data_IF_277815507855
#
_entry.id   IF_277815507855
#
_cell.length_a   1.000
_cell.length_b   1.000
_cell.length_c   1.000
_cell.angle_alpha   90.00
_cell.angle_beta   90.00
_cell.angle_gamma   90.00
#
_symmetry.space_group_name_H-M   'P 1'
#
loop_
_entity.id
_entity.type
_entity.pdbx_description
1 polymer ?
#
# COMPACT_ATOMS: atom_id res chain seq x y z
N UNK A 1 71.75 23.59 5.56
CA UNK A 1 70.74 23.94 5.67
C UNK A 1 69.44 23.67 5.24
N UNK A 2 68.52 22.70 5.38
CA UNK A 2 67.47 22.24 5.11
C UNK A 2 66.61 23.38 3.70
N UNK A 3 66.01 23.08 2.96
CA UNK A 3 65.30 23.56 2.30
C UNK A 3 63.76 23.18 2.62
N UNK A 4 62.55 24.65 2.33
CA UNK A 4 61.62 24.30 2.66
C UNK A 4 60.18 22.69 2.54
N UNK A 5 58.93 23.93 3.01
CA UNK A 5 58.16 23.69 1.96
C UNK A 5 56.59 23.97 2.97
N UNK A 6 55.76 25.24 2.46
CA UNK A 6 55.11 25.16 3.19
C UNK A 6 53.49 24.01 2.60
N UNK A 7 52.75 24.06 3.59
CA UNK A 7 51.49 22.65 2.94
C UNK A 7 50.20 23.98 4.26
N UNK A 8 49.31 23.86 3.44
CA UNK A 8 47.65 24.41 4.10
C UNK A 8 47.42 23.43 4.07
N UNK A 9 46.91 23.07 5.46
CA UNK A 9 45.58 22.16 5.53
C UNK A 9 44.58 22.35 6.18
N UNK A 10 43.68 22.74 5.67
CA UNK A 10 42.09 22.70 6.08
C UNK A 10 41.30 21.46 6.26
N UNK A 11 40.95 21.72 7.57
CA UNK A 11 40.55 20.90 8.19
C UNK A 11 38.91 21.34 8.68
N UNK A 12 37.80 20.62 7.72
CA UNK A 12 36.61 21.00 7.90
C UNK A 12 35.94 19.44 8.72
N UNK A 13 35.40 20.16 9.76
CA UNK A 13 35.00 19.03 10.50
C UNK A 13 33.53 19.01 10.79
N UNK A 14 32.59 18.01 10.64
CA UNK A 14 31.25 18.20 9.35
C UNK A 14 30.26 18.13 10.99
N UNK A 15 29.58 18.86 10.67
CA UNK A 15 28.50 18.91 11.73
C UNK A 15 26.90 17.95 11.71
N UNK A 16 27.41 16.59 12.09
CA UNK A 16 26.20 15.98 11.88
C UNK A 16 24.97 16.06 11.99
N UNK A 17 24.15 16.48 11.28
CA UNK A 17 22.68 16.73 10.94
C UNK A 17 22.18 15.10 11.04
N UNK A 18 21.74 14.69 12.17
CA UNK A 18 20.95 13.39 12.68
C UNK A 18 19.28 13.86 11.50
N UNK A 19 19.30 13.86 10.51
CA UNK A 19 17.59 13.70 9.84
C UNK A 19 17.06 12.10 10.76
N UNK A 20 16.72 12.50 11.62
CA UNK A 20 15.42 11.88 11.91
C UNK A 20 14.14 12.07 10.76
N UNK A 21 14.51 11.30 9.50
CA UNK A 21 13.21 10.57 8.85
C UNK A 21 12.41 9.98 9.46
N UNK A 22 11.37 10.73 10.01
CA UNK A 22 9.80 10.40 10.32
C UNK A 22 9.42 9.98 8.53
N UNK A 23 10.30 9.13 8.09
CA UNK A 23 9.41 8.17 6.67
C UNK A 23 8.04 7.79 6.80
N UNK A 24 7.24 9.12 7.24
CA UNK A 24 5.80 9.23 7.06
C UNK A 24 5.44 8.38 5.47
N UNK A 25 5.66 6.98 5.48
CA UNK A 25 5.47 5.99 4.35
C UNK A 25 4.82 6.62 3.14
N UNK A 26 5.70 7.05 1.97
CA UNK A 26 4.94 7.23 0.76
C UNK A 26 3.68 6.07 0.58
N UNK A 27 2.67 5.82 0.41
CA UNK A 27 1.62 4.94 0.07
C UNK A 27 1.63 4.86 -1.46
N UNK A 28 2.20 3.93 -1.80
CA UNK A 28 1.87 4.13 -3.59
C UNK A 28 0.57 3.90 -4.07
N UNK A 29 0.22 4.68 -4.87
CA UNK A 29 -1.11 4.72 -5.35
C UNK A 29 -0.83 4.04 -6.53
N UNK A 30 -1.68 2.66 -6.81
CA UNK A 30 -1.71 1.96 -7.88
C UNK A 30 -1.36 2.50 -9.01
N UNK A 31 -1.47 1.83 -10.14
CA UNK A 31 -0.79 0.95 -10.90
C UNK A 31 0.62 1.39 -11.76
N UNK A 32 1.40 0.51 -12.42
CA UNK A 32 2.19 -0.66 -11.46
C UNK A 32 2.63 -0.21 -9.98
N UNK A 33 3.17 -0.19 -8.95
CA UNK A 33 3.52 0.25 -7.74
C UNK A 33 5.14 -0.48 -7.65
N UNK A 34 5.82 0.45 -7.06
CA UNK A 34 7.07 0.13 -6.61
C UNK A 34 7.01 0.26 -4.76
N UNK A 35 7.93 -0.44 -4.39
CA UNK A 35 8.26 -0.54 -3.01
C UNK A 35 9.89 -0.07 -3.03
N UNK A 36 10.17 0.03 -1.33
CA UNK A 36 11.65 -0.44 -1.17
C UNK A 36 12.47 -0.40 0.15
N UNK A 37 13.32 -0.95 0.03
CA UNK A 37 13.91 -1.28 1.47
C UNK A 37 15.46 -0.86 1.22
N UNK A 38 15.64 0.31 1.94
CA UNK A 38 17.63 0.43 1.82
C UNK A 38 17.95 0.49 0.47
N UNK A 39 18.61 -0.49 -0.18
CA UNK A 39 19.24 -0.91 -1.32
C UNK A 39 18.53 -1.92 -2.21
N UNK A 40 17.31 -2.30 -2.07
CA UNK A 40 16.06 -2.79 -2.83
C UNK A 40 14.69 -2.10 -3.20
N UNK A 41 14.60 -2.45 -4.60
CA UNK A 41 13.19 -1.63 -4.96
C UNK A 41 12.46 -3.38 -5.49
N UNK A 42 11.33 -3.54 -5.10
CA UNK A 42 10.18 -4.50 -5.37
C UNK A 42 9.05 -3.60 -6.43
N UNK A 43 9.36 -4.27 -7.34
CA UNK A 43 8.48 -3.71 -8.52
C UNK A 43 7.20 -4.61 -8.55
N UNK A 44 6.12 -4.63 -8.80
CA UNK A 44 4.86 -5.57 -9.24
C UNK A 44 4.82 -5.04 -10.94
N UNK A 45 5.08 -6.17 -11.64
CA UNK A 45 4.60 -5.96 -13.35
C UNK A 45 3.55 -7.59 -13.56
N UNK A 46 3.37 -7.23 -14.93
CA UNK A 46 1.65 -7.97 -15.29
C UNK A 46 2.35 -9.66 -15.86
N UNK A 47 3.83 -9.96 -14.69
CA UNK A 47 4.19 -11.24 -15.58
C UNK A 47 4.93 -11.88 -14.27
N UNK A 48 5.22 -11.19 -13.42
CA UNK A 48 6.19 -11.76 -12.11
C UNK A 48 6.45 -10.29 -11.11
N UNK A 49 6.78 -10.39 -10.18
CA UNK A 49 7.15 -8.89 -9.12
C UNK A 49 8.75 -9.39 -9.28
N UNK A 50 9.44 -8.30 -9.00
CA UNK A 50 10.99 -8.12 -9.09
C UNK A 50 11.39 -7.64 -7.89
N UNK A 51 12.56 -7.98 -7.17
CA UNK A 51 13.74 -7.08 -7.01
C UNK A 51 14.57 -6.96 -7.30
N UNK A 52 14.95 -5.52 -6.84
CA UNK A 52 16.16 -4.76 -7.89
C UNK A 52 16.82 -4.03 -7.26
N UNK A 53 18.39 -3.88 -7.55
CA UNK A 53 18.98 -3.44 -6.92
C UNK A 53 19.10 -2.07 -7.03
N UNK A 54 18.94 -0.83 -5.89
CA UNK A 54 18.81 0.39 -5.95
C UNK A 54 20.19 1.42 -6.74
N UNK A 55 21.16 0.65 -6.73
CA UNK A 55 22.28 1.22 -6.80
C UNK A 55 22.92 1.28 -8.37
N UNK A 56 22.43 -0.10 -8.75
CA UNK A 56 23.01 -0.36 -10.26
C UNK A 56 21.60 -0.77 -11.23
N UNK A 57 20.56 -1.10 -10.80
CA UNK A 57 19.63 -1.63 -11.57
C UNK A 57 19.24 -3.15 -12.02
N UNK A 58 19.98 -4.10 -11.18
CA UNK A 58 20.40 -5.32 -11.58
C UNK A 58 18.82 -6.13 -10.81
N UNK A 59 19.24 -7.36 -11.16
CA UNK A 59 17.47 -7.99 -10.72
C UNK A 59 18.39 -8.95 -9.80
N UNK A 60 17.81 -8.60 -9.04
CA UNK A 60 18.31 -9.56 -7.20
C UNK A 60 17.83 -11.21 -7.35
N UNK A 61 15.79 -10.94 -7.80
CA UNK A 61 15.17 -12.14 -7.84
C UNK A 61 14.17 -11.72 -8.69
N UNK A 62 13.15 -12.96 -8.84
CA UNK A 62 11.92 -12.53 -9.50
C UNK A 62 10.86 -13.65 -8.69
N UNK A 63 9.60 -13.43 -9.01
CA UNK A 63 8.42 -14.21 -8.07
C UNK A 63 7.56 -13.99 -9.46
N UNK A 64 6.82 -15.38 -10.14
CA UNK A 64 7.71 -16.32 -10.22
C UNK A 64 9.34 -16.38 -10.70
N UNK A 65 9.74 -17.48 -10.56
CA UNK A 65 11.17 -17.14 -10.94
C UNK A 65 10.83 -17.90 -12.44
N UNK A 66 10.14 -18.41 -13.06
CA UNK A 66 9.45 -18.61 -14.28
C UNK A 66 8.18 -17.64 -14.60
N UNK A 67 8.26 -16.74 -15.96
CA UNK A 67 6.61 -16.35 -15.66
C UNK A 67 5.49 -17.05 -16.32
N UNK A 68 4.86 -16.74 -15.61
CA UNK A 68 3.67 -18.20 -16.10
C UNK A 68 2.21 -17.19 -16.59
N UNK A 69 1.68 -16.73 -17.45
CA UNK A 69 0.74 -16.26 -18.45
C UNK A 69 -0.49 -16.11 -16.78
N UNK A 70 -0.96 -17.11 -17.06
CA UNK A 70 -1.76 -16.74 -15.49
C UNK A 70 -1.51 -16.19 -14.29
N UNK A 71 -0.32 -15.61 -14.33
CA UNK A 71 0.49 -14.99 -13.29
C UNK A 71 0.31 -13.40 -13.44
N UNK A 72 -0.28 -12.29 -13.05
CA UNK A 72 -0.20 -11.23 -13.31
C UNK A 72 0.04 -10.06 -11.64
N UNK A 73 0.64 -9.30 -11.93
CA UNK A 73 0.72 -8.57 -10.45
C UNK A 73 0.35 -6.65 -10.81
N UNK A 74 -0.15 -6.13 -9.99
CA UNK A 74 -0.24 -4.85 -10.53
C UNK A 74 -0.44 -3.71 -9.14
N UNK A 75 -1.17 -4.33 -8.02
CA UNK A 75 -0.73 -4.30 -6.98
C UNK A 75 0.70 -3.46 -6.44
N UNK A 76 1.01 -2.57 -5.78
CA UNK A 76 2.14 -2.11 -5.26
C UNK A 76 2.39 -3.12 -4.01
N UNK A 77 3.72 -4.15 -4.31
CA UNK A 77 4.21 -5.00 -3.31
C UNK A 77 4.38 -3.73 -1.66
N UNK A 78 3.65 -4.72 -0.67
CA UNK A 78 3.86 -4.21 0.37
C UNK A 78 4.94 -4.73 1.45
N UNK A 79 5.94 -4.09 2.05
CA UNK A 79 7.09 -4.42 2.82
C UNK A 79 6.11 -4.26 4.35
N UNK A 80 6.34 -5.45 5.28
CA UNK A 80 5.37 -5.86 6.47
C UNK A 80 6.57 -5.13 7.22
N UNK A 81 6.21 -4.75 8.88
CA UNK A 81 7.87 -4.34 9.77
C UNK A 81 7.95 -5.91 10.07
N UNK A 82 7.86 -6.83 10.42
CA UNK A 82 8.52 -7.90 10.66
C UNK A 82 9.33 -8.79 9.44
N UNK A 83 9.01 -8.42 7.89
CA UNK A 83 10.16 -8.26 7.22
C UNK A 83 9.63 -9.35 6.12
N UNK A 84 8.49 -9.17 5.60
CA UNK A 84 7.88 -9.53 4.44
C UNK A 84 7.47 -8.92 3.62
N UNK A 85 7.11 -9.47 2.48
CA UNK A 85 6.53 -8.58 0.91
C UNK A 85 5.73 -9.33 0.38
N UNK A 86 4.41 -8.51 0.96
CA UNK A 86 2.99 -8.86 0.50
C UNK A 86 2.77 -8.59 -1.05
N UNK A 87 2.20 -9.23 -1.49
CA UNK A 87 1.93 -9.81 -3.09
C UNK A 87 0.43 -9.81 -3.29
N UNK A 88 -0.31 -9.23 -4.17
CA UNK A 88 -1.93 -9.74 -4.49
C UNK A 88 -1.59 -9.76 -5.77
N UNK A 89 -1.89 -11.33 -6.57
CA UNK A 89 -1.47 -11.64 -7.61
C UNK A 89 -3.18 -11.53 -8.40
N UNK A 90 -3.60 -11.61 -9.90
CA UNK A 90 -4.55 -12.06 -10.64
C UNK A 90 -4.72 -13.42 -10.17
N UNK A 91 -4.31 -14.25 -10.05
CA UNK A 91 -4.40 -15.95 -9.75
C UNK A 91 -5.25 -16.09 -8.29
N UNK A 92 -6.13 -14.77 -8.08
CA UNK A 92 -6.63 -14.61 -6.73
C UNK A 92 -6.21 -15.11 -5.31
N UNK A 93 -4.51 -15.01 -5.33
CA UNK A 93 -3.75 -15.28 -4.16
C UNK A 93 -3.10 -13.82 -4.02
N UNK A 94 -3.38 -14.14 -2.68
CA UNK A 94 -2.32 -13.58 -1.39
C UNK A 94 -0.77 -13.80 -1.04
N UNK A 95 0.07 -13.18 -1.38
CA UNK A 95 1.02 -13.83 -1.38
C UNK A 95 2.14 -13.14 -0.07
N UNK A 96 3.06 -13.83 0.88
CA UNK A 96 3.88 -13.33 1.69
C UNK A 96 5.39 -13.59 0.54
N UNK A 97 5.74 -12.97 0.74
CA UNK A 97 7.23 -13.44 -0.12
C UNK A 97 8.49 -13.18 0.92
N UNK A 98 9.62 -13.52 0.77
CA UNK A 98 10.52 -13.40 1.85
C UNK A 98 11.37 -12.54 1.04
N UNK A 99 11.97 -10.82 1.46
CA UNK A 99 12.20 -10.01 0.48
C UNK A 99 13.90 -10.26 -0.30
N UNK A 100 14.13 -11.21 0.24
CA UNK A 100 15.71 -11.34 0.29
C UNK A 100 16.33 -12.42 -0.79
N UNK A 101 14.77 -13.42 -1.26
CA UNK A 101 14.94 -14.55 -1.94
C UNK A 101 13.63 -14.95 -2.64
N UNK A 102 12.42 -13.92 -2.51
CA UNK A 102 11.43 -14.25 -3.27
C UNK A 102 10.65 -15.60 -2.76
N UNK A 103 11.28 -16.39 -1.57
CA UNK A 103 10.73 -17.26 -1.67
C UNK A 103 9.13 -17.13 -1.30
N UNK A 104 8.35 -18.32 -1.26
CA UNK A 104 6.95 -17.99 -0.62
C UNK A 104 6.91 -18.36 0.75
N UNK A 105 6.86 -17.56 1.70
CA UNK A 105 6.36 -17.59 3.15
C UNK A 105 5.24 -18.07 3.39
N UNK A 106 3.87 -17.86 2.63
CA UNK A 106 2.65 -18.03 2.99
C UNK A 106 1.83 -17.55 2.11
N UNK A 107 0.51 -18.27 1.56
CA UNK A 107 -0.47 -17.96 0.57
C UNK A 107 -1.91 -17.79 1.61
N UNK A 108 -2.47 -16.78 0.85
CA UNK A 108 -4.05 -16.85 1.11
C UNK A 108 -4.89 -16.70 -0.35
N UNK A 109 -5.79 -18.20 -0.23
CA UNK A 109 -6.52 -18.66 -1.59
C UNK A 109 -7.79 -18.89 -1.39
N UNK A 110 -8.43 -18.08 -0.31
CA UNK A 110 -9.82 -18.10 -0.33
C UNK A 110 -10.69 -16.78 -0.78
N UNK A 111 -9.96 -16.38 -1.51
CA UNK A 111 -10.52 -14.84 -2.21
C UNK A 111 -10.77 -15.35 -4.14
N UNK A 112 -11.94 -14.87 -4.73
CA UNK A 112 -12.42 -15.46 -5.28
C UNK A 112 -12.52 -15.00 -6.50
N UNK A 113 -11.40 -13.69 -6.49
CA UNK A 113 -11.46 -12.67 -7.36
C UNK A 113 -9.57 -11.57 -7.35
N UNK A 114 -9.36 -10.91 -8.43
CA UNK A 114 -7.98 -10.37 -8.42
C UNK A 114 -7.59 -9.59 -7.17
N UNK A 115 -6.57 -9.58 -7.16
CA UNK A 115 -6.17 -8.37 -6.30
C UNK A 115 -5.39 -7.29 -6.89
N UNK A 116 -6.47 -6.41 -6.74
CA UNK A 116 -5.97 -4.64 -7.61
C UNK A 116 -4.97 -3.75 -6.96
N UNK A 117 -5.70 -3.49 -5.56
CA UNK A 117 -5.51 -2.46 -4.69
C UNK A 117 -4.55 -3.05 -4.10
N UNK A 118 -3.33 -2.30 -3.62
CA UNK A 118 -2.30 -2.62 -2.45
C UNK A 118 -2.66 -2.34 -1.33
N UNK A 119 -1.92 -4.01 -0.59
CA UNK A 119 -2.52 -4.05 0.85
C UNK A 119 -2.43 -2.74 1.86
N UNK A 120 -2.95 -2.65 2.65
CA UNK A 120 -2.49 -1.95 4.20
C UNK A 120 -1.69 -2.61 4.91
N UNK A 121 -1.21 -2.54 5.74
CA UNK A 121 -0.23 -3.11 6.44
C UNK A 121 -0.62 -2.16 8.03
N UNK A 122 -1.17 -2.28 8.86
CA UNK A 122 -1.39 -1.57 10.16
C UNK A 122 -1.32 -2.38 11.39
N UNK A 123 -0.66 -1.99 12.61
CA UNK A 123 -1.07 -3.05 13.70
C UNK A 123 -1.04 -4.39 13.96
N UNK A 124 -0.18 -4.45 12.99
CA UNK A 124 -0.05 -6.27 12.90
C UNK A 124 -0.83 -6.95 11.82
N UNK A 125 -2.06 -5.79 11.24
CA UNK A 125 -2.72 -7.11 10.46
C UNK A 125 -2.97 -6.11 9.16
N UNK A 126 -2.91 -7.27 8.16
CA UNK A 126 -2.82 -6.79 6.75
C UNK A 126 -4.38 -6.87 6.39
N UNK A 127 -4.54 -5.22 5.89
CA UNK A 127 -6.40 -5.16 4.98
C UNK A 127 -5.92 -5.17 3.22
N UNK A 128 -6.17 -6.16 2.96
CA UNK A 128 -6.04 -6.41 1.31
C UNK A 128 -7.66 -6.54 0.96
N UNK A 129 -8.09 -5.40 0.11
CA UNK A 129 -9.16 -4.99 -0.78
C UNK A 129 -8.48 -5.81 -2.12
N UNK A 130 -10.05 -6.63 -2.03
CA UNK A 130 -9.97 -7.56 -3.27
C UNK A 130 -11.41 -7.11 -4.40
N UNK A 131 -11.32 -7.68 -5.49
CA UNK A 131 -12.12 -7.08 -6.41
C UNK A 131 -13.34 -8.12 -6.40
N UNK A 132 -13.58 -9.26 -5.54
CA UNK A 132 -14.51 -9.94 -5.03
C UNK A 132 -15.89 -9.50 -4.26
N UNK A 133 -15.25 -7.91 -3.80
CA UNK A 133 -15.99 -7.74 -2.93
C UNK A 133 -15.75 -7.02 -1.46
N UNK A 134 -14.91 -8.05 -0.93
CA UNK A 134 -14.47 -7.79 -0.11
C UNK A 134 -13.08 -7.50 0.90
N UNK A 135 -13.19 -7.03 1.82
CA UNK A 135 -11.87 -6.29 2.75
C UNK A 135 -11.70 -7.89 3.28
N UNK A 136 -10.12 -8.25 2.90
CA UNK A 136 -9.73 -9.55 3.76
C UNK A 136 -8.62 -8.85 4.95
N UNK A 137 -9.05 -9.42 6.12
CA UNK A 137 -8.11 -8.85 7.11
C UNK A 137 -7.42 -9.64 7.91
N UNK A 138 -5.94 -10.03 7.52
CA UNK A 138 -5.06 -10.95 8.03
C UNK A 138 -4.19 -10.36 9.20
N UNK A 139 -4.19 -11.56 9.78
CA UNK A 139 -2.22 -11.16 10.55
C UNK A 139 -1.01 -11.74 9.64
N UNK A 140 0.14 -11.27 10.16
CA UNK A 140 1.02 -11.08 9.61
C UNK A 140 1.69 -12.79 9.29
N UNK A 141 0.96 -13.73 9.66
CA UNK A 141 1.26 -15.47 9.05
C UNK A 141 0.04 -15.80 8.35
N UNK A 142 -0.89 -14.94 7.61
CA UNK A 142 -1.75 -15.23 6.18
C UNK A 142 -3.01 -15.37 7.10
N UNK A 143 -3.49 -15.43 8.25
CA UNK A 143 -4.60 -16.59 9.22
C UNK A 143 -5.67 -14.77 8.84
N UNK A 144 -6.90 -15.54 8.42
CA UNK A 144 -8.36 -14.74 8.69
C UNK A 144 -8.06 -14.02 10.00
N UNK A 145 -8.52 -13.04 10.17
CA UNK A 145 -9.04 -12.27 11.46
C UNK A 145 -10.61 -12.10 11.15
N UNK A 146 -10.87 -10.79 10.28
CA UNK A 146 -12.33 -10.78 10.02
C UNK A 146 -12.36 -10.30 8.28
N UNK A 147 -13.23 -10.45 7.80
CA UNK A 147 -13.80 -9.85 6.23
C UNK A 147 -14.99 -8.42 6.63
N UNK A 148 -15.05 -7.89 5.51
CA UNK A 148 -15.90 -7.29 5.77
C UNK A 148 -16.50 -6.74 4.33
N UNK A 149 -17.48 -6.89 3.74
CA UNK A 149 -18.31 -6.97 2.26
C UNK A 149 -18.51 -5.81 2.26
N UNK A 150 -18.57 -5.15 0.21
CA UNK A 150 -18.86 -4.06 0.08
C UNK A 150 -20.38 -4.62 -0.62
N UNK A 151 -20.26 -3.49 -1.71
CA UNK A 151 -21.63 -4.41 -3.22
C UNK A 151 -21.15 -4.25 -4.17
N UNK A 152 -19.95 -3.77 -4.13
CA UNK A 152 -18.97 -3.64 -6.01
C UNK A 152 -17.11 -4.35 -5.41
N UNK A 153 -16.49 -3.95 -6.30
CA UNK A 153 -14.94 -4.36 -6.09
C UNK A 153 -14.44 -3.10 -4.69
N UNK A 154 -13.18 -3.54 -4.29
CA UNK A 154 -12.54 -2.86 -4.12
C UNK A 154 -11.47 -2.40 -4.60
N UNK A 155 -11.06 -1.84 -5.31
CA UNK A 155 -9.54 -1.22 -5.65
C UNK A 155 -8.76 -0.54 -5.80
N UNK A 156 -9.46 0.64 -4.41
CA UNK A 156 -8.97 1.70 -3.91
C UNK A 156 -7.82 1.15 -2.89
N UNK A 157 -6.77 1.35 -2.47
CA UNK A 157 -5.68 0.95 -0.93
C UNK A 157 -6.83 1.56 -0.36
N UNK A 158 -6.88 1.12 0.97
CA UNK A 158 -7.53 1.51 2.39
C UNK A 158 -6.44 2.01 3.03
N UNK A 159 -7.15 3.01 3.61
CA UNK A 159 -6.30 4.13 4.56
C UNK A 159 -7.11 3.91 6.72
N UNK A 160 -6.13 4.03 7.39
CA UNK A 160 -6.51 4.03 8.64
C UNK A 160 -6.00 5.29 9.45
N UNK A 161 -7.05 5.88 10.63
CA UNK A 161 -6.65 6.15 11.72
C UNK A 161 -6.09 5.68 13.12
N UNK A 162 -5.85 4.03 12.66
CA UNK A 162 -5.59 3.02 13.73
C UNK A 162 -6.99 2.45 14.73
N UNK A 163 -8.00 3.44 14.36
CA UNK A 163 -9.57 3.32 15.19
C UNK A 163 -10.20 2.68 14.14
N UNK A 164 -10.48 3.20 12.71
CA UNK A 164 -11.24 2.85 11.63
C UNK A 164 -10.37 2.79 10.83
N UNK A 165 -10.88 2.01 9.69
CA UNK A 165 -10.54 1.31 8.25
C UNK A 165 -11.21 2.01 7.42
N UNK A 166 -10.58 3.09 5.97
CA UNK A 166 -11.67 3.58 5.34
C UNK A 166 -10.98 3.32 3.88
N UNK A 167 -12.32 2.79 3.33
CA UNK A 167 -12.08 2.23 1.98
C UNK A 167 -13.33 2.99 1.21
N UNK A 168 -12.88 2.78 -0.16
CA UNK A 168 -13.56 3.42 -1.37
C UNK A 168 -14.13 2.36 -2.33
N UNK A 169 -15.58 1.74 -2.72
CA UNK A 169 -15.51 0.66 -3.56
C UNK A 169 -15.80 1.23 -4.99
N UNK A 170 -15.92 0.24 -5.73
CA UNK A 170 -16.82 0.78 -7.38
C UNK A 170 -18.06 0.85 -7.12
N UNK A 171 -19.00 0.70 -6.01
CA UNK A 171 -20.48 0.63 -5.51
C UNK A 171 -20.55 1.94 -5.66
N UNK A 172 -19.98 3.27 -5.73
CA UNK A 172 -20.03 4.45 -5.13
C UNK A 172 -20.07 4.70 -3.44
N UNK A 173 -19.31 3.70 -3.16
CA UNK A 173 -19.43 3.81 -1.35
C UNK A 173 -18.09 4.45 -0.56
N UNK A 174 -18.20 5.65 0.11
CA UNK A 174 -17.05 5.21 1.19
C UNK A 174 -17.36 4.38 2.62
N UNK A 175 -16.85 3.64 3.11
CA UNK A 175 -16.95 2.70 4.12
C UNK A 175 -15.96 3.06 5.24
N UNK A 176 -16.31 3.52 6.38
CA UNK A 176 -15.55 3.18 7.72
C UNK A 176 -16.00 2.32 8.46
N UNK A 177 -15.30 1.07 8.77
CA UNK A 177 -15.15 0.01 9.53
C UNK A 177 -14.18 0.23 10.59
N UNK A 178 -14.70 -0.17 12.07
CA UNK A 178 -14.17 -0.55 13.05
C UNK A 178 -12.78 -1.49 12.67
N UNK A 179 -11.13 -0.44 13.07
CA UNK A 179 -9.92 -2.08 12.55
C UNK A 179 -10.19 -3.31 13.54
N UNK A 180 -10.78 -3.17 14.71
CA UNK A 180 -10.31 -4.34 15.46
C UNK A 180 -11.65 -5.28 14.89
N UNK A 181 -12.80 -5.05 14.75
CA UNK A 181 -13.88 -5.51 14.69
C UNK A 181 -14.25 -6.24 13.64
N UNK A 182 -14.29 -5.25 12.59
CA UNK A 182 -14.68 -5.08 11.01
C UNK A 182 -15.98 -5.20 10.77
N UNK A 183 -16.53 -4.04 11.84
CA UNK A 183 -18.11 -3.84 11.77
C UNK A 183 -18.17 -2.07 10.93
N UNK A 184 -19.08 -2.10 10.67
CA UNK A 184 -19.58 -1.08 9.91
C UNK A 184 -20.01 0.03 10.96
N UNK A 185 -19.33 1.31 10.79
CA UNK A 185 -19.26 2.51 11.88
C UNK A 185 -20.19 3.03 11.00
N UNK A 186 -19.90 3.33 10.04
CA UNK A 186 -20.44 4.48 8.92
C UNK A 186 -20.28 4.56 7.43
N UNK A 187 -21.14 4.74 6.49
CA UNK A 187 -21.04 4.17 4.66
C UNK A 187 -21.37 5.91 4.32
N UNK A 188 -21.14 6.11 3.30
CA UNK A 188 -21.46 7.83 2.24
C UNK A 188 -21.48 7.33 0.93
N UNK A 189 -22.74 7.59 0.23
CA UNK A 189 -22.79 7.34 -1.23
C UNK A 189 -22.81 8.76 -2.01
N UNK A 190 -21.74 8.31 -2.49
CA UNK A 190 -21.09 9.32 -3.50
C UNK A 190 -21.40 9.69 -5.04
N UNK A 191 -21.11 10.61 -5.90
CA UNK A 191 -21.85 11.04 -6.82
C UNK A 191 -21.20 9.57 -8.01
N UNK A 192 -19.82 8.62 -7.97
CA UNK A 192 -19.04 7.81 -8.61
C UNK A 192 -18.19 7.00 -8.43
N UNK A 193 -18.50 6.29 -8.88
CA UNK A 193 -17.03 4.72 -8.57
C UNK A 193 -16.10 5.34 -7.74
N UNK A 194 -15.80 4.93 -6.92
CA UNK A 194 -13.94 4.92 -6.06
C UNK A 194 -13.24 4.01 -6.45
N UNK A 195 -12.33 4.26 -7.32
CA UNK A 195 -10.79 3.56 -7.93
C UNK A 195 -9.95 4.23 -7.40
N UNK A 196 -9.96 5.25 -6.69
CA UNK A 196 -8.59 5.90 -6.20
C UNK A 196 -8.58 5.82 -4.64
N UNK A 197 -7.34 5.60 -3.59
CA UNK A 197 -7.50 5.29 -2.69
C UNK A 197 -7.33 6.46 -1.90
N UNK A 198 -8.40 6.64 -0.61
CA UNK A 198 -8.81 7.38 -0.03
C UNK A 198 -7.64 8.15 0.52
N UNK A 199 -7.60 9.23 1.47
CA UNK A 199 -6.25 9.99 1.95
C UNK A 199 -7.03 10.86 3.21
N UNK A 200 -5.95 10.11 4.06
CA UNK A 200 -6.57 10.69 5.36
C UNK A 200 -5.52 12.08 5.80
N UNK A 201 -6.19 12.78 5.82
CA UNK A 201 -5.42 14.49 5.73
C UNK A 201 -5.02 14.64 7.90
N UNK A 202 -3.90 15.18 7.63
CA UNK A 202 -3.26 15.36 8.83
C UNK A 202 -3.99 16.25 9.76
N UNK A 203 -5.30 17.27 8.97
CA UNK A 203 -6.28 17.88 10.11
C UNK A 203 -7.70 16.68 10.77
N UNK A 204 -7.31 15.58 10.07
CA UNK A 204 -7.92 14.61 10.22
C UNK A 204 -9.35 14.30 9.55
N UNK A 205 -9.76 15.14 8.25
CA UNK A 205 -10.34 14.67 7.28
C UNK A 205 -9.61 13.45 6.46
N UNK A 206 -10.88 12.98 5.80
CA UNK A 206 -10.72 12.03 4.60
C UNK A 206 -11.05 12.25 3.18
N UNK A 207 -10.30 12.22 2.72
CA UNK A 207 -10.41 13.25 1.07
C UNK A 207 -10.49 11.57 0.03
N UNK A 208 -11.18 11.88 -1.00
CA UNK A 208 -11.46 11.16 -1.60
C UNK A 208 -12.33 11.25 -3.48
N UNK A 209 -11.53 11.05 -3.77
CA UNK A 209 -11.40 11.52 -5.40
C UNK A 209 -12.89 10.05 -6.23
N UNK A 210 -13.55 10.80 -6.88
CA UNK A 210 -14.13 9.63 -7.71
C UNK A 210 -13.95 9.48 -9.18
N UNK A 211 -14.46 8.60 -9.86
CA UNK A 211 -14.39 8.75 -10.77
C UNK A 211 -14.93 9.49 -12.09
N UNK A 212 -16.12 10.34 -11.30
CA UNK A 212 -16.97 11.09 -12.04
C UNK A 212 -15.53 12.91 -12.06
N UNK A 213 -14.86 12.41 -11.61
CA UNK A 213 -13.89 13.91 -11.42
C UNK A 213 -14.14 14.92 -10.24
N UNK A 214 -14.94 13.86 -9.50
CA UNK A 214 -15.82 14.89 -8.22
C UNK A 214 -14.19 14.60 -7.64
N UNK A 215 -14.30 15.52 -6.26
CA UNK A 215 -13.41 15.19 -5.11
C UNK A 215 -13.72 15.43 -3.98
N UNK A 216 -13.89 14.83 -2.55
CA UNK A 216 -14.68 15.25 -1.44
C UNK A 216 -13.88 15.21 -0.19
N UNK A 217 -14.45 15.85 0.50
CA UNK A 217 -13.80 15.88 2.32
C UNK A 217 -15.10 15.25 2.70
N UNK A 218 -14.65 14.44 3.85
CA UNK A 218 -15.76 13.78 4.33
C UNK A 218 -15.15 13.90 5.86
N UNK A 219 -15.73 14.32 6.75
CA UNK A 219 -15.48 14.25 8.37
C UNK A 219 -15.40 12.45 8.87
N UNK A 220 -14.33 12.19 9.57
CA UNK A 220 -14.62 11.14 9.62
C UNK A 220 -14.70 10.62 10.86
N UNK A 221 -15.40 11.15 11.57
CA UNK A 221 -16.10 10.72 13.00
C UNK A 221 -17.62 10.27 12.60
N UNK A 222 -17.87 10.56 11.26
CA UNK A 222 -19.60 10.10 11.13
C UNK A 222 -20.17 10.36 9.35
N UNK A 223 -19.09 10.33 8.51
CA UNK A 223 -18.87 10.35 7.29
C UNK A 223 -19.53 11.57 6.32
N UNK A 224 -19.58 12.64 7.02
CA UNK A 224 -20.54 14.24 6.83
C UNK A 224 -19.81 14.20 5.63
N UNK A 225 -19.80 14.88 4.42
CA UNK A 225 -19.39 15.26 3.53
C UNK A 225 -19.30 17.07 4.08
N UNK A 226 -18.01 17.58 3.97
CA UNK A 226 -17.72 18.65 4.40
C UNK A 226 -17.38 19.95 3.06
N UNK A 227 -16.74 19.54 2.35
CA UNK A 227 -16.90 20.07 1.06
C UNK A 227 -16.72 19.36 -0.45
N UNK A 228 -17.03 19.91 -1.73
CA UNK A 228 -17.05 19.00 -2.67
C UNK A 228 -15.88 19.58 -3.96
N UNK A 229 -15.21 19.37 -4.41
CA UNK A 229 -14.70 19.57 -5.90
C UNK A 229 -15.26 19.26 -6.88
N UNK A 230 -15.83 19.57 -7.90
CA UNK A 230 -15.77 18.93 -9.03
C UNK A 230 -14.96 19.55 -10.45
N UNK A 231 -14.03 18.59 -10.96
CA UNK A 231 -13.14 18.66 -11.96
C UNK A 231 -13.99 19.45 -13.42
N UNK A 232 -14.95 19.16 -14.08
CA UNK A 232 -15.64 19.54 -14.89
C UNK A 232 -15.93 18.43 -16.10
#
# INVERSE_FOLDING_TARGET
MKTKIILLISGALALGLLLSGCVTGLTPSSWPGISADGATAYVASAAAVYAVNLENGNELWRFPEKADAKRSFFAAPVLTPDGQLIVGGYDHVLYSLNPQNGQVNWQYAEARDHWVGSVLVANDLIYAPNADYNLYVLNLKGELQWKFATRQAIWATPVTDSQRVYLGSLDRKVYAVDARTGKLVWDKALTGAILGSPVLGGDGRLYVATFGGDVFALDTANGEQLWEFSAG
#
